data_IF_206831932587
#
_entry.id   IF_206831932587
#
_cell.length_a   1.000
_cell.length_b   1.000
_cell.length_c   1.000
_cell.angle_alpha   90.00
_cell.angle_beta   90.00
_cell.angle_gamma   90.00
#
_symmetry.space_group_name_H-M   'P 1'
#
loop_
_entity.id
_entity.type
_entity.pdbx_description
1 polymer ?
#
# COMPACT_ATOMS: atom_id res chain seq x y z
N UNK A 1 -15.73 1.94 12.06
CA UNK A 1 -15.30 1.62 10.77
C UNK A 1 -16.03 2.46 9.79
N UNK A 2 -17.73 2.71 9.70
CA UNK A 2 -18.64 2.61 8.81
C UNK A 2 -17.72 3.90 7.94
N UNK A 3 -17.58 5.39 9.17
CA UNK A 3 -16.86 6.74 8.76
C UNK A 3 -15.81 6.65 7.98
N UNK A 4 -14.80 5.99 8.32
CA UNK A 4 -13.34 5.63 8.15
C UNK A 4 -13.84 5.36 6.23
N UNK A 5 -14.56 4.17 6.21
CA UNK A 5 -14.81 3.47 4.69
C UNK A 5 -15.17 4.73 3.83
N UNK A 6 -16.53 5.25 4.27
CA UNK A 6 -17.14 6.45 3.35
C UNK A 6 -16.21 7.88 3.29
N UNK A 7 -15.58 8.29 4.00
CA UNK A 7 -14.33 9.22 4.23
C UNK A 7 -13.58 8.90 3.19
N UNK A 8 -12.66 7.90 2.98
CA UNK A 8 -11.69 7.13 1.88
C UNK A 8 -12.06 7.09 0.71
N UNK A 9 -13.02 6.85 0.67
CA UNK A 9 -13.99 6.94 -0.70
C UNK A 9 -14.32 8.14 -1.38
N UNK A 10 -14.74 9.07 -0.40
CA UNK A 10 -15.11 10.10 -1.10
C UNK A 10 -13.87 10.95 -1.20
N UNK A 11 -12.98 11.24 -0.38
CA UNK A 11 -11.60 11.86 -0.06
C UNK A 11 -10.96 11.58 -1.71
N UNK A 12 -10.80 10.72 -2.18
CA UNK A 12 -10.19 9.98 -3.43
C UNK A 12 -10.79 11.05 -4.58
N UNK A 13 -12.25 10.96 -4.66
CA UNK A 13 -13.44 11.35 -5.63
C UNK A 13 -13.31 13.17 -5.27
N UNK A 14 -13.34 13.57 -4.20
CA UNK A 14 -12.74 15.30 -4.87
C UNK A 14 -11.44 15.50 -5.13
N UNK A 15 -10.66 14.60 -5.13
CA UNK A 15 -9.34 15.16 -5.41
C UNK A 15 -9.16 14.20 -6.94
N UNK A 16 -10.01 13.73 -7.36
CA UNK A 16 -10.03 13.50 -8.99
C UNK A 16 -10.10 14.69 -9.83
N UNK A 17 -10.21 15.01 -11.38
CA UNK A 17 -10.43 15.66 -12.04
C UNK A 17 -8.97 15.30 -13.32
N UNK A 18 -7.66 15.31 -12.94
CA UNK A 18 -6.50 15.32 -14.08
C UNK A 18 -6.49 13.25 -14.41
N UNK A 19 -6.53 13.03 -15.31
CA UNK A 19 -6.19 11.80 -16.14
C UNK A 19 -4.97 11.33 -15.23
N UNK A 20 -5.12 9.71 -14.57
CA UNK A 20 -4.48 9.04 -13.66
C UNK A 20 -4.65 9.53 -12.23
N UNK A 21 -4.67 10.89 -11.76
CA UNK A 21 -4.74 10.67 -10.57
C UNK A 21 -5.23 9.95 -9.36
N UNK A 22 -6.61 9.75 -9.60
CA UNK A 22 -7.25 8.94 -8.96
C UNK A 22 -6.22 7.50 -8.81
N UNK A 23 -6.32 6.83 -9.78
CA UNK A 23 -5.02 5.67 -9.86
C UNK A 23 -3.82 5.85 -8.88
N UNK A 24 -3.00 7.09 -9.32
CA UNK A 24 -1.95 7.45 -8.43
C UNK A 24 -2.03 7.74 -6.65
N UNK A 25 -3.05 8.25 -6.66
CA UNK A 25 -3.22 8.72 -4.96
C UNK A 25 -3.33 6.84 -4.67
N UNK A 26 -4.29 6.32 -5.00
CA UNK A 26 -4.31 4.63 -4.14
C UNK A 26 -3.19 4.12 -4.13
N UNK A 27 -2.24 3.86 -5.49
CA UNK A 27 -1.03 3.37 -5.48
C UNK A 27 -0.41 3.55 -4.56
N UNK A 28 -0.08 5.00 -4.42
CA UNK A 28 1.07 5.78 -3.19
C UNK A 28 0.56 5.16 -1.90
N UNK A 29 -0.72 5.63 -1.45
CA UNK A 29 -1.35 4.66 -0.54
C UNK A 29 -1.23 3.24 0.10
N UNK A 30 -1.55 1.98 -0.85
CA UNK A 30 -1.15 0.73 -0.63
C UNK A 30 0.64 0.41 -0.96
N UNK A 31 1.31 1.44 -1.77
CA UNK A 31 2.63 0.93 -1.96
C UNK A 31 3.40 1.17 -0.30
N UNK A 32 2.60 2.72 0.76
CA UNK A 32 3.02 3.06 1.96
C UNK A 32 2.60 1.97 3.09
N UNK A 33 1.07 1.36 2.68
CA UNK A 33 0.98 0.85 3.84
C UNK A 33 1.61 -0.66 3.76
N UNK A 34 1.72 -1.85 2.31
CA UNK A 34 2.58 -2.42 2.06
C UNK A 34 4.15 -2.63 2.45
N UNK A 35 4.99 -1.64 2.20
CA UNK A 35 6.41 -0.99 3.37
C UNK A 35 6.37 -1.19 4.57
N UNK A 36 5.03 -0.57 5.03
CA UNK A 36 4.66 -0.56 6.51
C UNK A 36 4.46 -2.06 7.16
N UNK A 37 3.59 -3.19 6.24
CA UNK A 37 3.67 -4.21 6.34
C UNK A 37 5.36 -5.15 6.35
N UNK A 38 5.83 -4.44 5.38
CA UNK A 38 7.07 -5.59 5.93
C UNK A 38 7.96 -4.88 6.79
N UNK A 39 7.85 -3.49 7.65
CA UNK A 39 8.78 -3.83 8.61
C UNK A 39 8.30 -4.19 9.62
N UNK A 40 6.85 -4.73 9.67
CA UNK A 40 6.71 -5.66 11.15
C UNK A 40 6.83 -7.08 10.93
N UNK A 41 6.99 -7.70 9.31
CA UNK A 41 6.92 -9.05 9.46
C UNK A 41 8.48 -9.27 9.54
N UNK A 42 8.70 -10.51 10.33
CA UNK A 42 9.72 -11.42 10.61
C UNK A 42 10.54 -11.70 9.11
N UNK A 43 11.35 -10.83 8.74
CA UNK A 43 12.41 -11.14 7.66
C UNK A 43 13.74 -11.68 7.74
N UNK A 44 14.04 -12.84 6.96
CA UNK A 44 15.03 -13.53 7.31
C UNK A 44 16.59 -13.17 6.88
N UNK A 45 16.28 -12.11 5.78
CA UNK A 45 17.39 -11.12 5.44
C UNK A 45 18.37 -10.64 6.57
N UNK A 46 19.39 -10.64 6.55
CA UNK A 46 19.77 -9.14 7.56
C UNK A 46 20.81 -7.61 6.93
N UNK A 47 19.75 -6.66 6.94
CA UNK A 47 20.32 -5.47 6.17
C UNK A 47 21.13 -4.62 7.66
N UNK A 48 21.98 -4.59 7.63
CA UNK A 48 22.73 -3.39 8.72
C UNK A 48 22.75 -1.84 7.81
N UNK A 49 22.34 -0.85 8.51
CA UNK A 49 22.54 0.29 7.92
C UNK A 49 22.77 1.50 9.52
N UNK A 50 23.90 1.38 9.70
CA UNK A 50 24.97 1.56 10.71
C UNK A 50 24.71 1.29 11.89
N UNK A 51 23.96 1.66 12.77
CA UNK A 51 23.70 0.92 14.84
C UNK A 51 22.24 0.33 14.23
N UNK A 52 21.20 0.42 13.22
CA UNK A 52 20.12 -0.30 12.74
C UNK A 52 20.19 -1.64 12.62
N UNK A 53 20.22 -2.82 12.88
CA UNK A 53 19.94 -3.97 12.66
C UNK A 53 18.56 -4.43 12.04
N UNK A 54 18.37 -4.78 10.89
CA UNK A 54 17.02 -4.78 10.20
C UNK A 54 17.53 -6.34 9.77
N UNK A 55 16.96 -7.10 10.58
CA UNK A 55 16.89 -8.47 10.00
C UNK A 55 17.81 -9.64 11.11
N UNK A 56 16.88 -10.74 11.17
CA UNK A 56 17.59 -11.88 12.44
C UNK A 56 16.23 -12.64 12.49
N UNK A 57 15.85 -14.23 12.94
CA UNK A 57 15.38 -15.07 13.25
C UNK A 57 14.94 -14.77 14.39
N UNK A 58 15.21 -13.87 15.60
CA UNK A 58 15.10 -14.03 16.61
C UNK A 58 14.34 -12.76 17.39
N UNK A 59 14.05 -11.36 16.33
CA UNK A 59 13.33 -10.33 17.30
C UNK A 59 13.04 -8.86 16.48
N UNK A 60 13.44 -9.50 14.86
CA UNK A 60 13.89 -8.05 13.98
C UNK A 60 12.74 -7.33 13.06
N UNK A 61 11.86 -7.82 13.26
CA UNK A 61 10.40 -7.08 13.10
C UNK A 61 10.29 -6.01 13.96
N UNK A 62 9.60 -5.06 13.78
CA UNK A 62 9.03 -4.55 14.80
C UNK A 62 7.97 -5.19 15.58
N UNK A 63 7.54 -6.39 15.41
CA UNK A 63 6.49 -7.09 15.99
C UNK A 63 6.68 -7.80 17.26
N UNK A 64 7.63 -7.80 17.87
CA UNK A 64 8.15 -8.09 19.47
C UNK A 64 7.71 -9.13 19.89
N UNK A 65 7.67 -10.41 18.92
CA UNK A 65 7.59 -11.81 19.16
C UNK A 65 5.93 -11.64 19.25
N UNK A 66 5.16 -11.04 19.20
CA UNK A 66 3.55 -11.49 18.95
C UNK A 66 3.21 -11.91 17.66
N UNK A 67 2.83 -12.76 17.84
CA UNK A 67 2.14 -14.19 16.49
C UNK A 67 0.71 -13.61 15.70
N UNK A 68 0.19 -12.28 16.41
CA UNK A 68 -1.11 -12.24 16.37
C UNK A 68 -0.78 -10.73 15.40
N UNK A 69 -0.01 -10.35 15.68
CA UNK A 69 0.85 -8.79 14.95
C UNK A 69 1.19 -9.23 13.62
N UNK A 70 2.31 -10.51 13.85
CA UNK A 70 2.53 -10.41 12.47
C UNK A 70 1.83 -10.99 11.45
N UNK A 71 0.63 -12.22 12.05
CA UNK A 71 -0.62 -12.34 11.23
C UNK A 71 -1.59 -11.39 10.55
N UNK A 72 -1.32 -10.25 11.52
CA UNK A 72 -2.57 -8.87 11.14
C UNK A 72 -1.57 -8.54 9.57
N UNK A 73 -0.49 -8.26 9.93
CA UNK A 73 0.21 -7.43 8.70
C UNK A 73 0.80 -8.84 7.64
N UNK A 74 0.77 -9.65 7.83
CA UNK A 74 0.61 -10.75 6.71
C UNK A 74 -0.80 -10.65 5.53
N UNK A 75 -2.01 -10.82 6.47
CA UNK A 75 -3.20 -10.51 6.28
C UNK A 75 -3.37 -8.83 4.98
N UNK A 76 -2.61 -7.63 6.12
CA UNK A 76 -2.42 -6.78 4.95
C UNK A 76 -1.91 -6.40 3.56
N UNK A 77 -0.67 -7.12 4.51
CA UNK A 77 -0.33 -7.56 2.86
C UNK A 77 -0.57 -8.66 1.40
N UNK A 78 -1.10 -9.48 1.86
CA UNK A 78 -1.80 -9.97 0.82
C UNK A 78 -3.07 -9.73 0.36
N UNK A 79 -3.61 -8.52 0.55
CA UNK A 79 -4.61 -7.86 0.11
C UNK A 79 -3.51 -6.79 -0.74
N UNK A 80 -2.66 -5.94 -0.48
CA UNK A 80 -2.28 -4.39 -0.41
C UNK A 80 -1.09 -5.34 -1.90
N UNK A 81 -0.69 -6.37 -2.07
CA UNK A 81 0.13 -6.55 -3.72
C UNK A 81 -0.86 -6.57 -4.85
N UNK A 82 -1.88 -7.08 -4.41
CA UNK A 82 -3.02 -7.49 -5.50
C UNK A 82 -3.44 -5.84 -5.90
N UNK A 83 -3.65 -5.28 -4.89
CA UNK A 83 -4.31 -3.40 -5.29
C UNK A 83 -2.95 -3.15 -5.83
N UNK A 84 -1.75 -2.88 -5.16
CA UNK A 84 -0.86 -2.29 -6.26
C UNK A 84 -0.67 -2.77 -7.67
N UNK A 85 -0.66 -3.94 -8.14
CA UNK A 85 -0.56 -4.43 -9.13
C UNK A 85 -2.00 -3.93 -9.95
N UNK A 86 -2.97 -3.75 -9.75
CA UNK A 86 -4.15 -3.57 -10.41
C UNK A 86 -4.40 -2.26 -10.61
N UNK A 87 -3.75 -1.25 -9.20
CA UNK A 87 -3.76 0.23 -9.67
C UNK A 87 -2.52 0.74 -10.62
N UNK A 88 -1.41 -0.07 -11.00
CA UNK A 88 -0.17 -0.29 -11.17
C UNK A 88 -0.15 -0.24 -13.17
N UNK A 89 -1.14 -1.62 -13.08
CA UNK A 89 -1.69 -1.64 -14.35
C UNK A 89 -2.55 -0.56 -15.40
N UNK A 90 -3.72 -0.17 -14.09
CA UNK A 90 -4.33 0.84 -14.49
C UNK A 90 -3.97 2.76 -14.62
N UNK A 91 -3.03 2.75 -13.48
CA UNK A 91 -1.90 4.27 -14.22
C UNK A 91 -1.70 4.30 -15.15
N UNK A 92 -1.00 2.84 -15.67
CA UNK A 92 -0.28 2.62 -16.96
C UNK A 92 -0.82 3.07 -18.19
N UNK A 93 -2.22 2.79 -18.39
CA UNK A 93 -3.13 3.07 -19.79
C UNK A 93 -3.77 4.76 -18.71
N UNK A 94 -3.92 4.66 -18.04
CA UNK A 94 -4.66 5.81 -17.58
C UNK A 94 -3.74 7.22 -17.78
N UNK A 95 -2.31 7.10 -17.31
CA UNK A 95 -1.83 8.37 -17.31
C UNK A 95 -1.44 8.77 -18.61
N UNK A 96 -2.09 10.16 -18.36
CA UNK A 96 -1.65 11.01 -19.08
C UNK A 96 -1.63 11.49 -20.81
N UNK A 97 -1.10 10.43 -21.44
CA UNK A 97 -0.96 9.75 -22.68
C UNK A 97 -2.16 9.04 -23.21
N UNK A 98 -2.83 9.06 -22.58
CA UNK A 98 -4.43 8.15 -23.31
C UNK A 98 -5.42 9.36 -23.34
N UNK A 99 -6.28 9.54 -25.30
CA UNK A 99 -6.82 10.51 -25.47
C UNK A 99 -7.76 10.05 -24.98
N UNK A 100 -8.64 9.60 -24.49
CA UNK A 100 -9.79 9.31 -23.51
C UNK A 100 -10.51 10.08 -22.75
N UNK A 101 -11.65 10.89 -22.71
CA UNK A 101 -12.61 11.34 -21.28
C UNK A 101 -12.61 10.19 -20.85
N UNK A 102 -11.85 10.01 -19.11
CA UNK A 102 -11.73 9.48 -18.29
C UNK A 102 -13.48 9.54 -17.96
N UNK A 103 -14.51 8.62 -18.07
CA UNK A 103 -15.50 8.69 -17.34
C UNK A 103 -15.45 8.86 -15.95
N UNK A 104 -16.02 9.72 -15.04
CA UNK A 104 -16.10 9.68 -13.96
C UNK A 104 -16.91 8.60 -13.17
N UNK A 105 -16.28 7.80 -12.95
CA UNK A 105 -16.84 6.36 -12.35
C UNK A 105 -17.35 6.51 -10.56
N UNK A 106 -18.00 7.36 -10.27
CA UNK A 106 -18.60 7.79 -9.18
C UNK A 106 -20.01 8.81 -9.47
#
# INVERSE_FOLDING_TARGET
MALLSTFTTNSINILAGMNGIEAGQALVIAVSVAFNDLLYLPWSFRFKIGSLELGGVYGAGLSHGSELLVERHLLSLYLMLPLIGVCAGLLRYNWSVSPLPVPQFW
#
